data_IF_386388223196
#
_entry.id   IF_386388223196
#
_cell.length_a   1.000
_cell.length_b   1.000
_cell.length_c   1.000
_cell.angle_alpha   90.00
_cell.angle_beta   90.00
_cell.angle_gamma   90.00
#
_symmetry.space_group_name_H-M   'P 1'
#
loop_
_entity.id
_entity.type
_entity.pdbx_description
1 polymer ?
#
# COMPACT_ATOMS: atom_id res chain seq x y z
N UNK A 1 -29.12 19.58 -20.10
CA UNK A 1 -28.77 19.86 -18.59
C UNK A 1 -28.92 18.44 -18.05
N UNK A 2 -27.83 18.49 -17.45
CA UNK A 2 -27.98 17.69 -16.69
C UNK A 2 -28.69 17.85 -14.91
N UNK A 3 -29.54 16.88 -14.57
CA UNK A 3 -30.40 16.61 -13.71
C UNK A 3 -30.06 15.57 -12.63
N UNK A 4 -29.59 16.34 -11.16
CA UNK A 4 -29.45 15.66 -10.31
C UNK A 4 -30.09 15.10 -9.39
N UNK A 5 -30.49 13.84 -9.13
CA UNK A 5 -32.05 13.34 -8.29
C UNK A 5 -30.79 12.91 -7.23
N UNK A 6 -31.53 12.68 -5.64
CA UNK A 6 -31.34 12.68 -4.74
C UNK A 6 -32.75 12.26 -3.41
N UNK A 7 -32.36 10.83 -2.98
CA UNK A 7 -33.17 10.29 -1.92
C UNK A 7 -32.77 10.66 -0.46
N UNK A 8 -33.11 11.07 0.37
CA UNK A 8 -32.73 11.23 1.98
C UNK A 8 -34.10 10.77 2.29
N UNK A 9 -34.20 9.74 3.81
CA UNK A 9 -34.91 9.46 4.69
C UNK A 9 -34.56 10.31 5.77
N UNK A 10 -33.61 10.86 5.94
CA UNK A 10 -33.27 12.02 7.61
C UNK A 10 -34.09 13.23 7.14
N UNK A 11 -34.09 13.73 6.23
CA UNK A 11 -34.90 14.68 6.44
C UNK A 11 -35.66 14.71 5.46
N UNK A 12 -37.11 15.51 6.15
CA UNK A 12 -39.20 15.35 5.97
C UNK A 12 -39.28 16.25 5.08
N UNK A 13 -38.52 17.93 5.11
CA UNK A 13 -39.06 18.96 4.53
C UNK A 13 -37.57 19.24 3.77
N UNK A 14 -37.80 20.08 2.62
CA UNK A 14 -37.08 20.25 2.00
C UNK A 14 -36.34 21.89 2.30
N UNK A 15 -35.06 21.92 2.43
CA UNK A 15 -34.42 22.88 3.26
C UNK A 15 -33.04 23.13 2.39
N UNK A 16 -32.34 24.34 2.19
CA UNK A 16 -31.22 24.80 1.24
C UNK A 16 -30.20 25.00 2.66
N UNK A 17 -29.26 25.43 1.86
CA UNK A 17 -28.05 25.86 2.80
C UNK A 17 -26.70 26.39 2.14
N UNK A 18 -26.42 27.49 2.64
CA UNK A 18 -25.97 28.29 1.68
C UNK A 18 -24.25 27.70 1.73
N UNK A 19 -23.92 27.32 0.77
CA UNK A 19 -22.48 26.50 0.67
C UNK A 19 -21.26 28.20 0.40
N UNK A 20 -20.44 28.24 0.88
CA UNK A 20 -19.28 29.10 0.43
C UNK A 20 -18.30 28.62 0.34
N UNK A 21 -17.29 28.43 -0.92
CA UNK A 21 -15.95 28.17 -1.27
C UNK A 21 -15.29 29.44 -1.46
N UNK A 22 -13.94 28.95 -1.01
CA UNK A 22 -13.10 30.00 -0.95
C UNK A 22 -12.49 31.29 -1.77
N UNK A 23 -12.83 30.66 -3.14
CA UNK A 23 -12.59 31.22 -4.12
C UNK A 23 -13.68 31.52 -5.15
N UNK A 24 -15.43 31.70 -4.70
CA UNK A 24 -16.72 31.61 -5.23
C UNK A 24 -17.73 31.89 -4.60
N UNK A 25 -18.44 32.52 -4.97
CA UNK A 25 -19.50 33.48 -4.30
C UNK A 25 -20.44 32.35 -3.82
N UNK A 26 -20.83 32.82 -2.85
CA UNK A 26 -21.83 31.60 -1.95
C UNK A 26 -23.12 31.30 -3.04
N UNK A 27 -23.33 29.95 -2.86
CA UNK A 27 -24.41 28.95 -3.68
C UNK A 27 -25.40 28.56 -2.75
N UNK A 28 -26.33 28.70 -3.04
CA UNK A 28 -27.45 28.14 -2.65
C UNK A 28 -27.53 26.44 -2.67
N UNK A 29 -26.99 25.20 -1.83
CA UNK A 29 -27.41 23.76 -1.98
C UNK A 29 -28.60 23.37 -1.42
N UNK A 30 -29.44 22.22 -1.81
CA UNK A 30 -30.25 21.24 -0.87
C UNK A 30 -29.51 21.08 0.41
N UNK A 31 -29.41 20.89 1.47
CA UNK A 31 -29.25 20.38 2.86
C UNK A 31 -29.01 18.96 2.34
N UNK A 32 -29.27 18.20 2.28
CA UNK A 32 -29.55 16.53 1.44
C UNK A 32 -28.21 16.35 1.02
N UNK A 33 -28.03 17.51 0.08
CA UNK A 33 -26.48 17.04 -1.06
C UNK A 33 -25.59 17.37 -0.55
N UNK A 34 -25.49 18.28 0.60
CA UNK A 34 -24.27 19.01 1.64
C UNK A 34 -24.10 17.64 2.26
N UNK A 35 -24.88 17.36 2.99
CA UNK A 35 -24.59 16.54 3.69
C UNK A 35 -24.07 14.91 3.44
N UNK A 36 -24.66 14.49 2.51
CA UNK A 36 -24.01 13.68 1.88
C UNK A 36 -22.67 13.67 1.53
N UNK A 37 -22.21 14.49 0.77
CA UNK A 37 -21.29 15.17 0.15
C UNK A 37 -20.30 15.16 1.66
N UNK A 38 -19.95 15.71 2.30
CA UNK A 38 -19.08 16.15 3.55
C UNK A 38 -19.39 14.91 4.25
N UNK A 39 -20.53 14.13 5.04
CA UNK A 39 -20.13 13.04 6.01
C UNK A 39 -20.20 11.94 5.51
N UNK A 40 -20.11 11.41 4.04
CA UNK A 40 -20.30 9.80 3.66
C UNK A 40 -19.57 9.82 2.30
N UNK A 41 -19.79 10.70 1.73
CA UNK A 41 -19.30 10.33 0.12
C UNK A 41 -17.70 11.05 0.60
N UNK A 42 -16.98 12.14 0.65
CA UNK A 42 -16.07 12.52 1.02
C UNK A 42 -14.69 11.52 2.21
N UNK A 43 -15.78 11.46 2.77
CA UNK A 43 -14.41 10.36 3.69
C UNK A 43 -14.48 9.06 3.65
N UNK A 44 -15.21 8.20 2.29
CA UNK A 44 -13.98 7.32 1.67
C UNK A 44 -13.65 7.48 0.18
N UNK A 45 -13.75 8.84 -0.40
CA UNK A 45 -12.93 9.06 -1.36
C UNK A 45 -11.50 9.73 -0.79
N UNK A 46 -11.39 10.15 0.72
CA UNK A 46 -10.04 10.16 1.08
C UNK A 46 -9.32 9.17 1.58
N UNK A 47 -10.39 8.45 2.12
CA UNK A 47 -9.64 7.19 2.49
C UNK A 47 -8.83 6.37 1.24
N UNK A 48 -10.01 6.20 0.49
CA UNK A 48 -9.59 5.88 -0.88
C UNK A 48 -7.95 6.32 -1.74
N UNK A 49 -8.25 7.85 -1.64
CA UNK A 49 -7.36 8.23 -2.25
C UNK A 49 -5.85 7.98 -1.05
N UNK A 50 -5.99 8.27 0.12
CA UNK A 50 -5.08 7.74 1.37
C UNK A 50 -4.36 6.89 0.75
N UNK A 51 -5.10 4.94 0.60
CA UNK A 51 -4.82 4.14 0.34
C UNK A 51 -4.00 4.02 -0.75
N UNK A 52 -4.61 4.65 -1.74
CA UNK A 52 -3.65 4.36 -2.93
C UNK A 52 -2.08 5.29 -3.41
N UNK A 53 -2.02 6.34 -2.33
CA UNK A 53 -0.95 6.31 -1.87
C UNK A 53 0.38 5.83 -1.58
N UNK A 54 0.73 5.55 -2.39
CA UNK A 54 1.83 4.73 -2.13
C UNK A 54 1.66 3.06 -1.87
N UNK A 55 0.97 2.73 -2.24
CA UNK A 55 0.56 1.15 -2.72
C UNK A 55 1.37 0.14 -2.89
N UNK A 56 1.12 -0.91 -1.87
CA UNK A 56 2.12 -2.06 -1.95
C UNK A 56 1.85 -2.81 -3.08
N UNK A 57 0.57 -2.38 -4.13
CA UNK A 57 -0.02 -3.61 -5.14
C UNK A 57 0.84 -4.03 -6.39
N UNK A 58 1.83 -4.89 -6.17
CA UNK A 58 1.98 -5.17 -7.60
C UNK A 58 1.34 -6.36 -8.74
N UNK A 59 1.63 -6.72 -9.81
CA UNK A 59 0.87 -7.43 -10.70
C UNK A 59 1.35 -8.94 -10.25
N UNK A 60 -0.07 -8.81 -9.30
CA UNK A 60 -0.47 -10.50 -8.74
C UNK A 60 -1.85 -10.45 -9.32
N UNK A 61 -2.26 -11.69 -8.92
CA UNK A 61 -3.88 -12.19 -9.43
C UNK A 61 -4.18 -12.67 -8.31
N UNK A 62 -3.59 -13.69 -7.44
CA UNK A 62 -4.64 -14.28 -6.20
C UNK A 62 -4.36 -13.16 -4.99
N UNK A 63 -3.15 -12.23 -4.70
CA UNK A 63 -2.40 -11.88 -3.56
C UNK A 63 -2.88 -10.40 -3.42
N UNK A 64 -4.14 -9.69 -4.55
CA UNK A 64 -4.23 -8.65 -4.84
C UNK A 64 -4.95 -7.87 -3.45
N UNK A 65 -6.08 -9.23 -3.22
CA UNK A 65 -7.55 -8.63 -2.19
C UNK A 65 -6.73 -8.43 -0.82
N UNK A 66 -5.83 -9.35 -0.36
CA UNK A 66 -4.94 -9.22 0.70
C UNK A 66 -3.90 -8.07 0.79
N UNK A 67 -3.17 -7.64 -0.12
CA UNK A 67 -2.40 -6.85 -0.23
C UNK A 67 -3.43 -5.57 0.46
N UNK A 68 -4.13 -5.24 -0.93
CA UNK A 68 -4.84 -3.68 -0.40
C UNK A 68 -5.77 -4.02 0.93
N UNK A 69 -6.32 -4.76 1.50
CA UNK A 69 -6.71 -5.22 2.81
C UNK A 69 -6.04 -4.68 3.68
N UNK A 70 -4.70 -5.78 4.00
CA UNK A 70 -3.79 -5.47 4.71
C UNK A 70 -3.02 -4.10 5.09
N UNK A 71 -2.65 -3.48 3.58
CA UNK A 71 -1.87 -2.40 3.90
C UNK A 71 -2.19 -1.13 2.99
N UNK A 72 -3.45 -1.12 2.33
CA UNK A 72 -4.90 -0.15 1.72
C UNK A 72 -5.53 0.31 3.14
N UNK A 73 -6.57 -0.56 3.79
CA UNK A 73 -7.22 -0.40 4.45
C UNK A 73 -6.85 -0.32 5.98
N UNK A 74 -6.71 -1.57 6.36
CA UNK A 74 -5.99 -1.81 7.75
C UNK A 74 -5.08 -0.81 8.32
N UNK A 75 -3.75 -0.10 7.57
CA UNK A 75 -3.27 0.47 7.85
C UNK A 75 -3.37 2.47 7.57
N UNK A 76 -4.30 2.69 6.72
CA UNK A 76 -4.90 3.62 7.08
C UNK A 76 -6.39 4.10 8.02
N UNK A 77 -6.73 2.79 8.35
CA UNK A 77 -7.26 2.99 10.12
C UNK A 77 -6.51 2.96 11.13
N UNK A 78 -5.57 2.27 10.83
CA UNK A 78 -4.33 2.02 12.10
C UNK A 78 -3.99 3.64 12.53
N UNK A 79 -3.90 4.53 11.35
CA UNK A 79 -3.05 5.85 10.93
C UNK A 79 -4.19 6.66 12.19
N UNK A 80 -5.37 6.09 11.60
CA UNK A 80 -6.48 6.98 12.37
C UNK A 80 -6.37 6.77 13.67
N UNK A 81 -6.57 5.86 13.89
CA UNK A 81 -6.51 5.16 15.84
C UNK A 81 -5.33 6.20 16.11
N UNK A 82 -3.82 5.98 15.57
CA UNK A 82 -2.68 6.70 16.40
C UNK A 82 -3.04 8.12 16.50
N UNK A 83 -3.41 8.51 15.43
CA UNK A 83 -3.72 9.87 15.53
C UNK A 83 -4.62 10.36 16.30
N UNK A 84 -5.82 9.67 16.36
CA UNK A 84 -6.74 9.82 17.52
C UNK A 84 -6.70 9.54 18.87
N UNK A 85 -5.29 8.55 19.05
CA UNK A 85 -4.67 8.66 20.80
C UNK A 85 -3.44 9.75 20.66
N UNK A 86 -3.22 9.76 20.13
CA UNK A 86 -1.81 10.36 20.30
C UNK A 86 -1.37 11.97 20.09
N UNK A 87 -1.85 12.82 21.69
CA UNK A 87 -2.27 14.04 20.88
C UNK A 87 -0.76 15.17 21.12
N UNK A 88 0.24 14.41 20.31
CA UNK A 88 1.16 15.40 20.03
C UNK A 88 1.40 15.40 18.74
N UNK A 89 1.46 15.24 17.58
CA UNK A 89 1.90 14.86 16.44
C UNK A 89 0.58 14.17 15.61
N UNK A 90 -0.27 15.18 14.81
CA UNK A 90 -0.58 14.14 13.39
C UNK A 90 0.54 13.79 12.41
N UNK A 91 0.33 12.70 12.49
CA UNK A 91 1.43 11.60 11.63
C UNK A 91 0.37 12.22 10.08
N UNK A 92 1.31 11.93 8.88
CA UNK A 92 1.33 11.78 7.64
C UNK A 92 1.02 10.17 7.25
N UNK A 93 0.57 10.15 6.25
CA UNK A 93 0.10 8.38 5.63
C UNK A 93 1.61 8.02 5.29
N UNK A 94 2.18 8.85 4.76
CA UNK A 94 3.70 8.19 4.34
C UNK A 94 4.75 8.26 5.49
N UNK A 95 4.64 8.99 6.66
CA UNK A 95 5.60 9.11 7.64
C UNK A 95 5.30 7.44 8.51
N UNK A 96 3.40 7.55 8.80
CA UNK A 96 3.20 6.53 9.42
C UNK A 96 3.39 5.26 8.21
N UNK A 97 3.58 5.11 7.53
CA UNK A 97 4.03 3.97 6.45
C UNK A 97 5.35 3.67 6.91
N UNK A 98 6.03 4.83 6.48
CA UNK A 98 7.48 4.52 6.63
C UNK A 98 8.26 3.94 8.37
N UNK A 99 7.53 4.72 9.70
CA UNK A 99 7.75 3.75 10.51
C UNK A 99 7.40 2.42 11.16
N UNK A 100 6.58 2.03 10.38
CA UNK A 100 5.51 0.93 10.17
C UNK A 100 7.21 -0.14 9.71
N UNK A 101 7.31 0.02 8.56
CA UNK A 101 8.11 -0.49 7.80
C UNK A 101 9.47 -0.45 8.15
N UNK A 102 10.09 0.21 8.81
CA UNK A 102 11.67 0.63 10.20
C UNK A 102 11.14 -0.45 11.02
N UNK A 103 10.01 0.01 12.11
CA UNK A 103 10.11 -0.97 13.05
C UNK A 103 10.04 -2.71 12.76
N UNK A 104 9.12 -3.10 11.57
CA UNK A 104 9.45 -4.09 10.96
C UNK A 104 10.73 -4.57 10.90
N UNK A 105 11.20 -4.15 10.15
CA UNK A 105 12.90 -4.38 9.96
C UNK A 105 13.85 -4.37 10.89
N UNK A 106 13.41 -3.72 11.77
CA UNK A 106 14.25 -3.41 13.31
C UNK A 106 13.85 -4.80 13.98
N UNK A 107 12.69 -5.49 14.11
CA UNK A 107 11.98 -6.59 14.90
C UNK A 107 12.54 -7.82 14.01
N UNK A 108 12.78 -7.48 12.75
CA UNK A 108 13.07 -8.82 11.84
C UNK A 108 14.77 -9.35 12.36
N UNK A 109 15.52 -8.06 12.76
CA UNK A 109 17.03 -8.07 12.71
C UNK A 109 17.29 -8.90 14.04
N UNK A 110 16.85 -8.50 15.05
CA UNK A 110 16.98 -8.55 16.97
C UNK A 110 16.37 -10.26 16.66
N UNK A 111 15.97 -10.71 15.93
CA UNK A 111 15.47 -12.49 15.63
C UNK A 111 16.23 -13.33 15.33
N UNK A 112 17.65 -12.08 14.93
CA UNK A 112 18.72 -13.37 14.27
C UNK A 112 19.43 -13.64 15.55
N UNK A 113 19.67 -13.02 16.51
CA UNK A 113 20.21 -13.77 18.05
C UNK A 113 19.88 -14.10 18.72
N UNK A 114 18.63 -14.87 18.47
CA UNK A 114 18.36 -16.32 19.41
C UNK A 114 19.12 -17.20 18.95
N UNK A 115 19.71 -17.81 20.23
CA UNK A 115 20.70 -19.07 20.00
C UNK A 115 20.24 -19.87 19.35
N UNK A 116 20.87 -21.05 18.55
CA UNK A 116 20.70 -22.25 17.69
C UNK A 116 19.40 -23.45 18.70
N UNK A 117 18.28 -23.50 18.29
CA UNK A 117 17.46 -24.36 18.99
C UNK A 117 17.97 -25.87 17.69
N UNK A 118 18.00 -26.76 18.89
CA UNK A 118 18.24 -27.96 18.20
C UNK A 118 17.35 -28.99 17.34
N UNK A 119 17.49 -28.38 16.17
CA UNK A 119 16.80 -29.10 15.00
C UNK A 119 16.56 -31.00 14.89
N UNK A 120 15.24 -30.56 15.29
CA UNK A 120 14.41 -31.90 14.84
C UNK A 120 13.51 -31.19 13.57
N UNK A 121 13.64 -32.16 12.72
CA UNK A 121 13.39 -32.61 11.31
C UNK A 121 12.65 -31.49 10.61
N UNK A 122 13.24 -31.48 9.07
CA UNK A 122 12.56 -30.41 8.10
C UNK A 122 13.04 -29.08 8.42
N UNK A 123 14.02 -28.88 7.96
CA UNK A 123 14.79 -27.79 8.09
C UNK A 123 14.60 -27.02 6.24
N UNK A 124 13.37 -26.36 6.02
CA UNK A 124 13.92 -25.36 4.72
C UNK A 124 14.88 -25.10 4.79
N UNK A 125 15.86 -24.87 4.83
CA UNK A 125 16.73 -24.10 4.76
C UNK A 125 16.65 -22.42 4.14
N UNK A 126 16.24 -21.48 5.05
CA UNK A 126 16.37 -19.68 4.83
C UNK A 126 17.61 -19.66 3.55
N UNK A 127 17.74 -19.50 2.57
CA UNK A 127 18.62 -18.97 1.57
C UNK A 127 19.40 -17.66 2.10
N UNK A 128 20.80 -17.92 2.21
CA UNK A 128 21.23 -16.90 2.67
C UNK A 128 20.61 -15.45 1.86
N UNK A 129 20.60 -14.56 2.66
CA UNK A 129 20.69 -13.29 2.27
C UNK A 129 22.10 -12.42 1.61
N UNK A 130 21.84 -13.07 0.15
CA UNK A 130 23.25 -12.58 -0.50
C UNK A 130 23.17 -11.16 -1.24
N UNK A 131 23.95 -10.56 -1.07
CA UNK A 131 23.75 -8.99 -1.78
C UNK A 131 24.12 -9.63 -3.44
N UNK A 132 23.13 -10.04 -4.17
CA UNK A 132 23.46 -10.12 -5.62
C UNK A 132 23.46 -8.77 -6.38
N UNK A 133 24.63 -8.51 -7.14
CA UNK A 133 25.32 -7.75 -8.24
C UNK A 133 24.67 -8.37 -9.65
N UNK A 134 24.65 -7.23 -10.08
CA UNK A 134 24.46 -7.99 -11.94
C UNK A 134 25.50 -7.63 -12.41
N UNK A 135 25.62 -8.66 -12.80
CA UNK A 135 26.45 -8.54 -14.14
C UNK A 135 26.00 -8.38 -15.71
N UNK A 136 26.61 -8.10 -16.71
CA UNK A 136 25.89 -6.88 -17.83
C UNK A 136 26.64 -8.74 -18.61
N UNK A 137 25.88 -9.22 -19.24
CA UNK A 137 26.25 -9.90 -20.28
C UNK A 137 25.94 -9.61 -21.72
N UNK A 138 27.10 -9.38 -22.44
CA UNK A 138 26.71 -8.64 -23.87
C UNK A 138 27.59 -10.57 -24.76
N UNK A 139 26.50 -10.70 -25.25
CA UNK A 139 26.71 -11.88 -26.17
C UNK A 139 26.70 -11.05 -27.27
N UNK A 140 27.55 -10.64 -27.93
CA UNK A 140 27.97 -10.28 -29.19
C UNK A 140 27.15 -8.36 -28.93
N UNK A 141 26.90 -7.84 -29.72
CA UNK A 141 25.73 -6.12 -29.76
C UNK A 141 24.46 -6.13 -28.94
N UNK A 142 24.37 -7.27 -28.62
CA UNK A 142 22.90 -7.45 -28.10
C UNK A 142 22.80 -7.62 -26.43
N UNK A 143 22.64 -6.66 -25.94
CA UNK A 143 21.95 -6.59 -24.26
C UNK A 143 20.88 -8.10 -23.95
N UNK A 144 21.71 -8.75 -23.29
CA UNK A 144 20.83 -9.81 -22.95
C UNK A 144 20.55 -9.81 -21.32
N UNK A 145 19.26 -9.76 -20.65
CA UNK A 145 19.14 -9.44 -19.74
C UNK A 145 20.22 -10.18 -18.82
N UNK A 146 20.58 -9.52 -18.18
CA UNK A 146 21.97 -10.66 -17.04
C UNK A 146 21.07 -10.79 -15.52
N UNK A 147 21.83 -11.73 -15.51
CA UNK A 147 21.67 -12.28 -13.82
C UNK A 147 22.69 -12.09 -12.96
N UNK A 148 22.17 -12.35 -11.44
CA UNK A 148 23.52 -12.06 -10.55
C UNK A 148 24.80 -13.32 -10.64
N UNK A 149 25.63 -13.25 -10.06
CA UNK A 149 26.93 -14.10 -10.41
C UNK A 149 26.30 -15.03 -10.18
N UNK A 150 25.71 -15.12 -8.71
CA UNK A 150 25.48 -16.74 -8.14
C UNK A 150 24.11 -17.34 -8.58
N UNK A 151 23.33 -17.04 -9.38
CA UNK A 151 22.30 -17.60 -10.04
C UNK A 151 22.90 -17.79 -11.67
N UNK A 152 24.37 -17.15 -12.12
CA UNK A 152 24.84 -17.92 -13.02
C UNK A 152 25.56 -19.18 -12.36
N UNK A 153 26.28 -19.03 -11.46
CA UNK A 153 26.61 -20.68 -10.68
C UNK A 153 26.16 -21.59 -10.72
N UNK A 154 24.86 -21.39 -9.85
CA UNK A 154 23.48 -22.29 -9.78
C UNK A 154 23.35 -23.28 -10.57
N UNK A 155 22.96 -22.24 -11.84
CA UNK A 155 22.34 -22.57 -13.01
C UNK A 155 22.93 -22.98 -14.42
N UNK A 156 24.16 -22.40 -14.15
CA UNK A 156 24.99 -22.23 -15.53
C UNK A 156 25.87 -23.48 -15.49
N UNK A 157 26.09 -24.26 -14.29
CA UNK A 157 26.80 -25.55 -14.32
C UNK A 157 26.04 -26.85 -14.82
N UNK A 158 24.62 -26.78 -14.60
CA UNK A 158 23.85 -27.52 -15.45
C UNK A 158 23.31 -27.06 -16.43
N UNK A 159 23.98 -27.21 -17.83
CA UNK A 159 23.71 -26.56 -18.96
C UNK A 159 22.24 -26.58 -19.76
N UNK A 160 21.52 -26.04 -18.63
CA UNK A 160 19.86 -25.94 -19.05
C UNK A 160 19.70 -24.43 -19.09
N UNK A 161 19.63 -24.38 -20.98
CA UNK A 161 19.10 -22.82 -21.23
C UNK A 161 17.92 -22.73 -20.54
N UNK A 162 17.11 -21.78 -20.10
CA UNK A 162 15.63 -22.05 -19.42
C UNK A 162 14.95 -20.72 -20.73
N UNK A 163 14.79 -21.17 -21.69
CA UNK A 163 13.52 -20.59 -22.12
C UNK A 163 13.25 -19.58 -21.72
N UNK A 164 12.81 -18.14 -21.62
CA UNK A 164 11.86 -17.60 -20.99
C UNK A 164 10.55 -17.45 -21.63
N UNK A 165 9.39 -17.51 -20.68
CA UNK A 165 8.19 -17.36 -21.04
C UNK A 165 7.84 -16.11 -20.69
#
# INVERSE_FOLDING_TARGET
MCVLRMLSTKTSVFKTVTVQNRNKPAILKPECIVDYNNEIKSSIDISDSMATYGSALRRCRYRKLFIEMLWGTSLVCARFLYNLNTLAKNMTITEFREQVIVDMIDKCSQRVDIAPIPSTSSSKRKAPNVKHYFIDNKVGEKLVRGRCKECYNMYGREGKIINGK
#
